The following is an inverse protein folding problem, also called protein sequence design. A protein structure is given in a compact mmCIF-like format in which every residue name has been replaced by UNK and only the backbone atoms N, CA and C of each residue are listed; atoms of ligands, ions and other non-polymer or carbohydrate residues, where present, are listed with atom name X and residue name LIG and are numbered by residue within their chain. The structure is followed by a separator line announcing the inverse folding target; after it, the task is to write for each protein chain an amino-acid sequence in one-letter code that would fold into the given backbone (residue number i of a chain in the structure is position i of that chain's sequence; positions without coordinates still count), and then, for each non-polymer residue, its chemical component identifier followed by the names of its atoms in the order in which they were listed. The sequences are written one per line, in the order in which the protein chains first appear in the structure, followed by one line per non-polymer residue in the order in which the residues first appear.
data_IF_136606512323
#
_entry.id   IF_136606512323
#
_cell.length_a   1.000
_cell.length_b   1.000
_cell.length_c   1.000
_cell.angle_alpha   90.00
_cell.angle_beta   90.00
_cell.angle_gamma   90.00
#
_symmetry.space_group_name_H-M   'P 1'
#
loop_
_entity.id
_entity.type
_entity.pdbx_description
1 polymer ?
#
# COMPACT_ATOMS: atom_id res chain seq x y z
N UNK A 1 15.79 -9.39 34.55
CA UNK A 1 15.15 -9.55 33.04
C UNK A 1 14.64 -11.00 33.24
N UNK A 2 13.40 -11.37 32.24
CA UNK A 2 13.03 -12.70 32.57
C UNK A 2 13.20 -13.78 31.29
N UNK A 3 14.29 -15.01 31.63
CA UNK A 3 15.11 -15.97 30.36
C UNK A 3 13.47 -16.94 30.30
N UNK A 4 12.84 -16.43 28.98
CA UNK A 4 11.64 -17.57 28.62
C UNK A 4 12.21 -18.72 27.90
N UNK A 5 12.43 -19.48 28.63
CA UNK A 5 12.80 -21.04 28.12
C UNK A 5 10.93 -21.85 27.95
N UNK A 6 11.09 -21.96 26.48
CA UNK A 6 10.31 -22.82 25.69
C UNK A 6 10.17 -24.19 25.88
N UNK A 7 10.08 -24.92 26.48
CA UNK A 7 9.93 -26.44 26.30
C UNK A 7 8.49 -26.66 25.73
N UNK A 8 9.19 -27.72 24.77
CA UNK A 8 8.11 -27.70 23.33
C UNK A 8 8.06 -29.19 22.81
N UNK A 9 6.99 -30.00 23.14
CA UNK A 9 6.36 -31.12 23.56
C UNK A 9 6.68 -32.29 22.53
N UNK A 10 7.77 -33.20 22.18
CA UNK A 10 7.66 -33.97 21.27
C UNK A 10 6.64 -34.64 20.71
N UNK A 11 6.18 -34.60 19.88
CA UNK A 11 4.83 -35.48 19.65
C UNK A 11 5.03 -36.18 17.88
N UNK A 12 5.70 -37.50 17.70
CA UNK A 12 5.80 -38.15 16.83
C UNK A 12 4.82 -38.11 15.80
N UNK A 13 5.13 -37.83 14.23
CA UNK A 13 4.38 -37.87 13.30
C UNK A 13 3.23 -37.90 12.64
N UNK A 14 3.22 -36.69 11.93
CA UNK A 14 1.94 -36.49 10.71
C UNK A 14 3.05 -35.79 9.58
N UNK A 15 3.26 -36.52 8.35
CA UNK A 15 3.16 -36.00 7.40
C UNK A 15 3.20 -35.05 6.58
N UNK A 16 4.73 -34.88 6.08
CA UNK A 16 5.08 -33.82 5.06
C UNK A 16 4.29 -32.59 5.16
N UNK A 17 5.54 -31.90 6.34
CA UNK A 17 5.76 -29.85 6.22
C UNK A 17 6.55 -29.80 5.52
N UNK A 18 6.17 -29.99 4.03
CA UNK A 18 7.15 -28.92 3.20
C UNK A 18 7.33 -27.55 3.48
N UNK A 19 9.05 -27.76 4.56
CA UNK A 19 8.97 -26.42 4.72
C UNK A 19 9.79 -26.05 3.33
N UNK A 20 9.25 -24.53 3.07
CA UNK A 20 9.85 -23.91 2.10
C UNK A 20 11.12 -23.17 2.68
N UNK A 21 12.71 -23.79 2.73
CA UNK A 21 13.39 -22.80 3.36
C UNK A 21 14.03 -22.49 1.66
N UNK A 22 13.81 -21.34 1.25
CA UNK A 22 14.63 -20.80 0.75
C UNK A 22 15.61 -20.25 0.49
N UNK A 23 16.57 -21.66 0.20
CA UNK A 23 18.24 -21.40 -0.04
C UNK A 23 18.39 -20.07 -0.26
N UNK A 24 19.66 -19.08 0.49
CA UNK A 24 20.20 -18.21 0.60
C UNK A 24 20.24 -17.84 -0.70
N UNK A 25 20.11 -16.41 -1.48
CA UNK A 25 20.13 -16.09 -2.30
C UNK A 25 21.92 -15.44 -2.31
N UNK A 26 22.58 -16.40 -3.25
CA UNK A 26 23.59 -16.08 -2.83
C UNK A 26 24.06 -14.44 -4.04
N UNK A 27 23.39 -13.96 -3.51
CA UNK A 27 23.53 -12.07 -4.39
C UNK A 27 25.17 -11.38 -3.70
N UNK A 28 25.85 -11.28 -4.70
CA UNK A 28 26.91 -10.53 -4.00
C UNK A 28 26.55 -8.59 -3.50
N UNK A 29 26.93 -8.59 -2.75
CA UNK A 29 26.70 -7.17 -2.18
C UNK A 29 26.46 -6.50 -2.83
N UNK A 30 27.33 -6.25 -4.31
CA UNK A 30 27.38 -5.33 -5.63
C UNK A 30 25.94 -5.88 -6.32
N UNK A 31 25.26 -6.79 -6.31
CA UNK A 31 24.14 -6.91 -7.32
C UNK A 31 23.16 -6.39 -6.11
N UNK A 32 22.95 -6.25 -4.85
CA UNK A 32 22.15 -5.90 -4.31
C UNK A 32 21.86 -3.89 -3.99
N UNK A 33 23.45 -3.91 -4.28
CA UNK A 33 23.95 -2.07 -4.31
C UNK A 33 23.11 -1.92 -5.77
N UNK A 34 23.55 -2.36 -6.82
CA UNK A 34 22.74 -2.34 -8.45
C UNK A 34 21.61 -2.54 -8.18
N UNK A 35 20.39 -2.92 -7.73
CA UNK A 35 19.19 -2.95 -7.79
C UNK A 35 18.26 -2.59 -6.59
N UNK A 36 19.55 -1.41 -5.65
CA UNK A 36 18.73 -0.02 -4.97
C UNK A 36 19.15 0.68 -5.75
N UNK A 37 20.05 1.18 -7.28
CA UNK A 37 20.26 2.16 -8.06
C UNK A 37 18.64 2.51 -9.11
N UNK A 38 17.74 1.12 -8.48
CA UNK A 38 16.70 1.48 -9.58
C UNK A 38 15.28 2.03 -8.57
N UNK A 39 15.55 2.11 -7.27
CA UNK A 39 14.61 2.10 -6.32
C UNK A 39 14.31 4.11 -6.48
N UNK A 40 13.29 4.26 -6.70
CA UNK A 40 12.68 5.73 -6.50
C UNK A 40 13.42 6.57 -4.93
N UNK A 41 13.66 7.74 -5.32
CA UNK A 41 13.93 8.10 -3.77
C UNK A 41 13.10 8.19 -3.15
N UNK A 42 12.60 7.47 -2.12
CA UNK A 42 11.77 7.69 -0.87
C UNK A 42 11.65 8.52 0.03
N UNK A 43 12.20 9.59 0.23
CA UNK A 43 12.61 10.74 0.32
C UNK A 43 11.67 11.77 -0.17
N UNK A 44 11.91 11.93 -1.25
CA UNK A 44 10.45 12.44 -2.04
C UNK A 44 9.33 11.63 -1.79
N UNK A 45 8.38 13.00 -1.00
CA UNK A 45 7.32 13.04 -0.31
C UNK A 45 6.39 13.08 -1.68
N UNK A 46 6.26 12.33 -2.44
CA UNK A 46 5.16 12.39 -3.74
C UNK A 46 3.54 13.11 -3.11
N UNK A 47 3.48 14.22 -3.23
CA UNK A 47 2.03 15.06 -2.62
C UNK A 47 0.77 14.10 -3.85
N UNK A 48 0.29 13.43 -3.69
CA UNK A 48 -1.20 13.38 -4.18
C UNK A 48 -2.32 14.33 -3.90
N UNK A 49 -2.15 14.85 -5.10
CA UNK A 49 -3.40 16.04 -4.81
C UNK A 49 -4.55 15.79 -5.17
N UNK A 50 -5.78 15.52 -4.21
CA UNK A 50 -7.17 15.45 -5.10
C UNK A 50 -7.85 16.71 -5.59
N UNK A 51 -8.51 16.57 -6.73
CA UNK A 51 -8.80 17.58 -7.33
C UNK A 51 -10.53 17.63 -7.33
N UNK A 52 -10.93 18.15 -6.48
CA UNK A 52 -12.76 17.92 -5.89
C UNK A 52 -13.19 19.00 -6.69
N UNK A 53 -12.46 19.87 -7.45
CA UNK A 53 -13.45 20.70 -8.57
C UNK A 53 -13.76 20.02 -9.80
N UNK A 54 -13.17 18.63 -10.12
CA UNK A 54 -12.91 18.56 -11.51
C UNK A 54 -14.33 17.59 -11.92
N UNK A 55 -14.61 18.10 -13.55
CA UNK A 55 -15.82 17.47 -13.74
C UNK A 55 -16.63 16.15 -13.16
N UNK A 56 -15.93 15.13 -13.38
CA UNK A 56 -16.43 13.81 -12.91
C UNK A 56 -16.47 13.90 -11.26
N UNK A 57 -16.37 14.99 -10.38
CA UNK A 57 -16.46 14.99 -9.07
C UNK A 57 -18.00 16.47 -8.67
N UNK A 58 -17.73 17.61 -9.85
CA UNK A 58 -19.02 18.36 -9.77
C UNK A 58 -20.07 18.06 -10.87
N UNK A 59 -20.14 17.18 -11.24
CA UNK A 59 -21.40 16.84 -12.29
C UNK A 59 -21.97 17.62 -12.25
N UNK A 60 -22.68 18.76 -13.64
CA UNK A 60 -23.68 19.42 -13.22
C UNK A 60 -24.86 18.97 -13.42
N UNK A 61 -25.18 17.95 -14.15
CA UNK A 61 -26.71 17.17 -13.98
C UNK A 61 -26.67 16.78 -12.93
N UNK A 62 -26.11 17.06 -11.53
CA UNK A 62 -26.90 16.34 -10.39
C UNK A 62 -27.18 17.62 -9.93
N UNK A 63 -28.16 16.85 -8.89
CA UNK A 63 -28.56 18.21 -7.73
C UNK A 63 -27.28 18.88 -7.04
N UNK A 64 -27.37 20.04 -6.47
CA UNK A 64 -26.26 20.39 -5.87
C UNK A 64 -25.81 19.95 -4.36
N UNK A 65 -26.57 19.12 -3.94
CA UNK A 65 -26.85 18.57 -2.33
C UNK A 65 -25.88 17.72 -2.44
N UNK A 66 -25.57 16.64 -4.15
CA UNK A 66 -25.13 15.55 -4.06
C UNK A 66 -23.66 15.85 -4.22
N UNK A 67 -23.23 16.76 -5.54
CA UNK A 67 -21.78 16.87 -4.93
C UNK A 67 -20.86 17.60 -4.20
N UNK A 68 -21.43 18.63 -3.08
CA UNK A 68 -20.92 18.72 -1.78
C UNK A 68 -20.84 17.83 -0.61
N UNK A 69 -21.99 16.58 -0.63
CA UNK A 69 -21.93 15.37 0.50
C UNK A 69 -21.02 14.48 -0.36
N UNK A 70 -21.04 14.27 -1.63
CA UNK A 70 -19.57 13.41 -1.88
C UNK A 70 -18.20 13.92 -1.85
N UNK A 71 -18.23 15.68 -2.11
CA UNK A 71 -16.57 16.14 -1.33
C UNK A 71 -16.54 16.05 -0.49
N UNK A 72 -17.30 16.26 1.06
CA UNK A 72 -17.41 15.97 2.29
C UNK A 72 -16.50 14.42 2.03
N UNK A 73 -17.39 13.45 1.94
CA UNK A 73 -16.79 11.90 2.69
C UNK A 73 -15.30 11.88 1.46
N UNK A 74 -15.10 12.81 0.40
CA UNK A 74 -14.33 12.46 -0.13
C UNK A 74 -12.72 13.31 1.03
N UNK A 75 -13.31 13.98 1.57
CA UNK A 75 -12.30 14.84 2.07
C UNK A 75 -12.18 13.94 2.86
N UNK A 76 -12.80 13.61 4.19
CA UNK A 76 -12.60 12.57 4.89
C UNK A 76 -11.96 11.49 4.75
N UNK A 77 -11.93 11.19 3.88
CA UNK A 77 -11.26 9.96 3.63
C UNK A 77 -9.93 10.16 2.44
N UNK A 78 -8.93 10.91 2.74
CA UNK A 78 -8.42 11.84 1.43
C UNK A 78 -6.98 10.65 1.73
N UNK A 79 -6.44 10.76 3.37
CA UNK A 79 -5.09 10.14 3.38
C UNK A 79 -5.74 8.27 3.33
N UNK A 80 -6.86 7.76 3.33
CA UNK A 80 -6.68 6.10 2.72
C UNK A 80 -6.79 6.52 1.10
N UNK A 81 -7.23 7.57 0.54
CA UNK A 81 -7.46 7.10 -1.08
C UNK A 81 -5.98 7.16 -1.70
N UNK A 82 -4.95 8.44 -0.72
CA UNK A 82 -3.48 8.64 -0.88
C UNK A 82 -3.09 7.22 -0.95
N UNK A 83 -2.96 6.84 0.33
CA UNK A 83 -2.12 6.04 0.69
C UNK A 83 -2.57 4.78 -0.19
N UNK A 84 -3.93 4.11 -0.33
CA UNK A 84 -4.27 2.97 -1.31
C UNK A 84 -4.14 3.36 -3.10
N UNK A 85 -3.95 4.30 -3.31
CA UNK A 85 -3.47 4.68 -4.62
C UNK A 85 -4.95 4.65 -5.71
N UNK A 86 -5.61 5.21 -4.31
CA UNK A 86 -6.87 5.36 -5.31
C UNK A 86 -7.46 6.79 -5.52
N UNK A 87 -6.37 7.19 -6.36
CA UNK A 87 -6.61 8.83 -6.98
C UNK A 87 -8.25 8.87 -7.34
N UNK A 88 -8.48 10.28 -7.80
CA UNK A 88 -10.12 10.24 -8.25
C UNK A 88 -9.32 10.44 -10.24
N UNK A 89 -10.43 9.59 -10.53
CA UNK A 89 -10.43 9.12 -11.74
C UNK A 89 -10.15 10.56 -12.49
N UNK A 90 -9.58 10.58 -13.84
CA UNK A 90 -9.66 11.55 -15.02
C UNK A 90 -10.76 11.72 -14.68
N UNK A 91 -11.08 13.44 -15.96
CA UNK A 91 -12.36 13.90 -16.19
C UNK A 91 -11.97 13.01 -17.68
N UNK A 92 -13.38 11.94 -18.45
CA UNK A 92 -13.69 11.73 -19.36
C UNK A 92 -13.89 13.24 -20.00
N UNK A 93 -13.07 13.23 -21.54
CA UNK A 93 -13.56 14.38 -22.06
C UNK A 93 -15.42 13.99 -23.25
#
# INVERSE_FOLDING_TARGET
MRVLTTEGTETAGRDGVDHYEHEAADIELKDYAQELAFLPDLSETSITKLYYTATNVQNPELSPERPEGLVEVLKNHEGIMISSGNALPPSAY
#
